data_IF_038782675735
#
_entry.id   IF_038782675735
#
_cell.length_a   1.000
_cell.length_b   1.000
_cell.length_c   1.000
_cell.angle_alpha   90.00
_cell.angle_beta   90.00
_cell.angle_gamma   90.00
#
_symmetry.space_group_name_H-M   'P 1'
#
loop_
_entity.id
_entity.type
_entity.pdbx_description
1 polymer ?
#
# COMPACT_ATOMS: atom_id res chain seq x y z
N UNK A 1 4.76 2.78 -10.20
CA UNK A 1 4.32 2.61 -8.58
C UNK A 1 2.86 3.11 -8.52
N UNK A 2 2.15 2.21 -7.96
CA UNK A 2 0.76 2.30 -7.65
C UNK A 2 0.76 3.36 -6.70
N UNK A 3 -0.85 4.24 -7.20
CA UNK A 3 -1.37 5.26 -6.72
C UNK A 3 -2.45 4.75 -5.63
N UNK A 4 -2.63 3.52 -5.98
CA UNK A 4 -3.75 3.18 -4.78
C UNK A 4 -2.93 3.14 -3.38
N UNK A 5 -1.89 2.56 -2.92
CA UNK A 5 -1.37 1.86 -1.91
C UNK A 5 -0.96 3.33 -1.51
N UNK A 6 -0.39 4.44 -2.22
CA UNK A 6 -0.14 5.99 -1.74
C UNK A 6 -1.14 6.74 -0.81
N UNK A 7 -2.45 6.54 -1.73
CA UNK A 7 -3.62 7.17 -1.57
C UNK A 7 -3.99 6.52 -0.31
N UNK A 8 -3.95 5.49 0.17
CA UNK A 8 -4.53 4.52 1.15
C UNK A 8 -3.69 4.77 2.66
N UNK A 9 -2.16 5.01 2.10
CA UNK A 9 -0.89 5.08 3.31
C UNK A 9 -1.86 6.33 3.42
N UNK A 10 -1.41 7.57 2.75
CA UNK A 10 -1.96 8.78 3.50
C UNK A 10 -2.86 9.43 4.04
N UNK A 11 -4.11 8.69 3.61
CA UNK A 11 -5.27 8.73 4.26
C UNK A 11 -4.71 8.39 5.53
N UNK A 12 -4.43 7.01 5.78
CA UNK A 12 -4.03 5.94 7.34
C UNK A 12 -2.91 7.25 7.95
N UNK A 13 -2.08 7.95 7.77
CA UNK A 13 -1.28 9.50 8.17
C UNK A 13 -2.35 9.71 8.39
N UNK A 14 -3.25 10.58 7.72
CA UNK A 14 -3.96 11.68 8.24
C UNK A 14 -4.49 10.75 9.77
N UNK A 15 -5.27 10.04 9.89
CA UNK A 15 -6.25 9.10 10.72
C UNK A 15 -5.49 9.05 11.79
N UNK A 16 -4.10 8.40 11.72
CA UNK A 16 -3.08 8.00 13.09
C UNK A 16 -2.47 9.72 13.18
N UNK A 17 -2.86 10.44 13.63
CA UNK A 17 -2.88 12.07 14.00
C UNK A 17 -1.18 12.19 14.40
N UNK A 18 -0.66 11.30 14.83
CA UNK A 18 0.76 11.39 15.90
C UNK A 18 2.07 10.41 15.65
N UNK A 19 1.29 9.06 14.69
CA UNK A 19 2.88 8.41 14.86
C UNK A 19 3.76 8.45 13.76
N UNK A 20 4.87 8.66 14.66
CA UNK A 20 6.26 9.12 13.84
C UNK A 20 6.87 8.00 12.59
N UNK A 21 5.94 8.04 11.48
CA UNK A 21 6.31 7.06 10.65
C UNK A 21 7.08 6.68 10.35
N UNK A 22 8.14 5.74 10.24
CA UNK A 22 9.08 5.32 9.66
C UNK A 22 9.07 5.02 8.33
N UNK A 23 9.62 5.93 7.84
CA UNK A 23 9.79 6.04 6.13
C UNK A 23 10.15 4.90 5.89
N UNK A 24 11.15 4.14 6.32
CA UNK A 24 11.45 2.54 5.90
C UNK A 24 10.27 1.48 5.68
N UNK A 25 9.56 1.59 6.86
CA UNK A 25 8.21 0.90 6.59
C UNK A 25 7.24 1.00 5.63
N UNK A 26 6.70 2.54 5.59
CA UNK A 26 6.55 2.70 4.36
C UNK A 26 6.63 2.30 3.00
N UNK A 27 7.83 2.71 2.65
CA UNK A 27 8.36 2.33 1.23
C UNK A 27 8.86 0.64 1.10
N UNK A 28 8.54 -0.16 2.40
CA UNK A 28 8.51 -1.79 2.05
C UNK A 28 7.30 -2.11 1.81
N UNK A 29 6.24 -1.35 2.21
CA UNK A 29 5.04 -2.04 1.78
C UNK A 29 4.64 -1.63 0.50
N UNK A 30 4.96 -0.28 0.26
CA UNK A 30 5.21 0.00 -1.30
C UNK A 30 5.69 -1.13 -2.38
N UNK A 31 6.75 -1.10 -1.84
CA UNK A 31 7.41 -2.38 -2.36
C UNK A 31 6.55 -3.57 -2.62
N UNK A 32 6.19 -4.16 -1.68
CA UNK A 32 5.58 -5.65 -1.20
C UNK A 32 4.54 -5.23 -1.95
N UNK A 33 3.66 -4.67 -2.12
CA UNK A 33 2.35 -4.34 -2.81
C UNK A 33 2.57 -4.34 -4.55
N UNK A 34 3.55 -3.33 -4.75
CA UNK A 34 4.23 -3.19 -6.05
C UNK A 34 4.15 -4.60 -6.88
N UNK A 35 5.21 -5.22 -5.91
CA UNK A 35 5.70 -6.37 -6.67
C UNK A 35 4.56 -7.79 -6.80
N UNK A 36 3.61 -7.60 -5.63
CA UNK A 36 2.55 -8.31 -5.45
C UNK A 36 1.09 -8.24 -6.93
N UNK A 37 0.96 -6.82 -7.28
CA UNK A 37 0.34 -6.95 -8.43
C UNK A 37 1.09 -7.44 -9.74
N UNK A 38 2.64 -7.15 -10.11
CA UNK A 38 3.27 -7.29 -10.61
C UNK A 38 3.25 -8.77 -11.08
N UNK A 39 3.18 -9.80 -9.59
CA UNK A 39 3.59 -11.48 -9.96
C UNK A 39 2.08 -12.18 -10.29
N UNK A 40 0.96 -10.89 -9.57
CA UNK A 40 -0.30 -12.01 -9.53
C UNK A 40 -0.93 -10.88 -11.16
N UNK A 41 -0.09 -9.94 -12.28
CA UNK A 41 -1.08 -9.78 -13.26
C UNK A 41 -2.25 -8.77 -13.43
N UNK A 42 -2.01 -8.04 -11.79
CA UNK A 42 -3.23 -7.11 -11.30
C UNK A 42 -2.91 -5.60 -11.81
N UNK A 43 -3.48 -4.93 -11.85
CA UNK A 43 -3.51 -3.80 -12.21
C UNK A 43 -4.10 -2.88 -10.70
N UNK A 44 -3.19 -2.01 -10.72
CA UNK A 44 -3.17 -0.89 -9.21
C UNK A 44 -5.02 -0.16 -9.67
N UNK A 45 -5.59 -0.86 -8.80
CA UNK A 45 -7.01 -0.44 -8.73
C UNK A 45 -7.37 -0.88 -6.63
N UNK A 46 -8.20 -0.50 -6.70
CA UNK A 46 -9.38 -0.40 -5.23
C UNK A 46 -9.22 -1.74 -5.09
N UNK A 47 -9.90 -2.66 -5.54
CA UNK A 47 -10.05 -4.35 -5.57
C UNK A 47 -8.84 -5.27 -5.48
N UNK A 48 -8.01 -4.76 -5.84
CA UNK A 48 -6.20 -5.07 -5.94
C UNK A 48 -5.58 -4.84 -4.64
N UNK A 49 -5.79 -3.53 -4.15
CA UNK A 49 -5.50 -3.29 -2.95
C UNK A 49 -5.97 -4.20 -1.26
N UNK A 50 -7.65 -4.64 -1.75
CA UNK A 50 -8.23 -5.05 -0.89
C UNK A 50 -8.21 -6.33 -1.20
N UNK A 51 -7.42 -6.88 -2.12
CA UNK A 51 -7.32 -8.31 -2.09
C UNK A 51 -5.79 -8.66 -1.73
N UNK A 52 -4.66 -7.63 -1.57
CA UNK A 52 -3.49 -7.59 -1.07
C UNK A 52 -3.52 -7.56 0.54
N UNK A 53 -4.80 -6.66 1.03
CA UNK A 53 -4.61 -6.53 2.26
C UNK A 53 -5.15 -7.69 3.05
N UNK A 54 -5.91 -8.73 2.09
CA UNK A 54 -6.79 -10.14 2.67
C UNK A 54 -5.57 -11.19 2.07
N UNK A 55 -4.42 -11.23 1.30
CA UNK A 55 -3.81 -12.05 1.36
C UNK A 55 -2.08 -11.84 2.51
N UNK A 56 -1.97 -10.91 2.96
CA UNK A 56 -1.27 -10.06 4.10
C UNK A 56 -1.57 -10.75 5.28
#
# INVERSE_FOLDING_TARGET
MGNIIKINMYAEMKRKRNNKLNLTTIEKVILEYNNWIKNTNREDKIESYEKFLHTK
#
